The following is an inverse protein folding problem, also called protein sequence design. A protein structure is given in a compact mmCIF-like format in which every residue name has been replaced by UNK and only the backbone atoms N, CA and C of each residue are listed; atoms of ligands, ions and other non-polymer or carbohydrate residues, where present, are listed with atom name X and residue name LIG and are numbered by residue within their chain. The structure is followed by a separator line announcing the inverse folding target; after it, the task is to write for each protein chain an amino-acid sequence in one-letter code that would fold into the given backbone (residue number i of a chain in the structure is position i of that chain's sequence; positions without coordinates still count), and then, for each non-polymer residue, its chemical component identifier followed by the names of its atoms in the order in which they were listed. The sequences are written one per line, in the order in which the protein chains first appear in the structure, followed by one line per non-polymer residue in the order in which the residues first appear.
data_IF_828683182471
#
_entry.id   IF_828683182471
#
_cell.length_a   1.000
_cell.length_b   1.000
_cell.length_c   1.000
_cell.angle_alpha   90.00
_cell.angle_beta   90.00
_cell.angle_gamma   90.00
#
_symmetry.space_group_name_H-M   'P 1'
#
loop_
_entity.id
_entity.type
_entity.pdbx_description
1 polymer ?
#
# COMPACT_ATOMS: atom_id res chain seq x y z
N UNK A 1 -16.00 16.41 -8.82
CA UNK A 1 -15.16 16.03 -7.20
C UNK A 1 -13.78 16.23 -7.27
N UNK A 2 -12.87 16.57 -6.68
CA UNK A 2 -11.95 17.62 -6.60
C UNK A 2 -10.60 16.41 -6.75
N UNK A 3 -9.48 16.39 -7.33
CA UNK A 3 -8.48 15.64 -7.88
C UNK A 3 -7.40 15.69 -6.96
N UNK A 4 -6.57 14.88 -6.76
CA UNK A 4 -5.11 15.05 -5.37
C UNK A 4 -4.89 15.95 -5.20
N UNK A 5 -4.90 16.35 -6.17
CA UNK A 5 -3.23 18.11 -6.60
C UNK A 5 -4.02 19.21 -6.12
N UNK A 6 -5.46 18.95 -6.01
CA UNK A 6 -6.03 20.22 -5.44
C UNK A 6 -6.53 19.67 -4.11
N UNK A 7 -6.76 18.79 -3.74
CA UNK A 7 -6.83 18.54 -2.28
C UNK A 7 -5.64 18.93 -1.49
N UNK A 8 -4.13 18.68 -2.35
CA UNK A 8 -3.28 18.51 -1.22
C UNK A 8 -2.53 20.54 -1.53
N UNK A 9 -3.27 21.46 -1.97
CA UNK A 9 -3.29 22.39 -2.39
C UNK A 9 -4.10 22.85 -1.22
N UNK A 10 -4.98 22.61 -1.05
CA UNK A 10 -6.14 23.01 0.22
C UNK A 10 -5.20 22.42 2.12
N UNK A 11 -4.76 21.75 1.99
CA UNK A 11 -4.02 20.91 2.92
C UNK A 11 -2.81 22.50 3.15
N UNK A 12 -2.06 22.22 1.89
CA UNK A 12 -0.93 23.48 2.09
C UNK A 12 -1.54 24.93 2.54
N UNK A 13 -2.78 25.29 2.38
CA UNK A 13 -2.83 26.45 2.64
C UNK A 13 -3.29 26.81 3.90
N UNK A 14 -2.29 27.98 4.40
CA UNK A 14 -2.73 28.66 5.58
C UNK A 14 -3.36 29.42 6.17
N UNK A 15 -4.16 29.77 5.26
CA UNK A 15 -6.03 30.52 5.54
C UNK A 15 -6.76 29.77 5.68
N UNK A 16 -6.82 28.62 5.21
CA UNK A 16 -7.82 27.27 5.66
C UNK A 16 -8.03 26.93 7.00
N UNK A 17 -9.01 27.01 7.86
CA UNK A 17 -9.17 25.93 9.31
C UNK A 17 -8.32 24.80 9.15
N UNK A 18 -7.92 24.70 10.47
CA UNK A 18 -7.28 22.83 10.26
C UNK A 18 -8.23 21.37 10.12
N UNK A 19 -9.52 22.39 10.74
CA UNK A 19 -10.25 20.95 10.09
C UNK A 19 -10.48 20.56 8.85
N UNK A 20 -10.51 21.74 8.09
CA UNK A 20 -10.73 21.58 6.93
C UNK A 20 -9.62 21.20 6.14
N UNK A 21 -8.00 21.39 6.57
CA UNK A 21 -6.83 20.98 5.91
C UNK A 21 -6.70 19.50 6.33
N UNK A 22 -7.08 18.95 7.43
CA UNK A 22 -7.51 17.73 8.14
C UNK A 22 -8.07 16.47 7.36
N UNK A 23 -9.65 17.51 6.96
CA UNK A 23 -10.21 16.48 6.23
C UNK A 23 -9.60 16.61 4.69
N UNK A 24 -9.49 18.23 4.12
CA UNK A 24 -8.73 17.89 2.55
C UNK A 24 -7.24 16.55 2.59
N UNK A 25 -6.78 16.03 3.56
CA UNK A 25 -5.52 15.42 3.54
C UNK A 25 -6.21 14.06 3.97
N UNK A 26 -7.36 13.58 4.37
CA UNK A 26 -8.58 12.30 4.22
C UNK A 26 -9.13 11.96 3.15
N UNK A 27 -9.53 13.25 2.81
CA UNK A 27 -10.16 13.28 1.11
C UNK A 27 -8.66 12.90 0.00
N UNK A 28 -7.28 13.28 0.38
CA UNK A 28 -5.99 13.06 -0.48
C UNK A 28 -6.28 11.21 -0.63
N UNK A 29 -6.57 10.47 0.88
CA UNK A 29 -6.27 9.06 0.57
C UNK A 29 -7.65 8.63 0.68
N UNK A 30 -8.64 9.13 -0.24
CA UNK A 30 -9.70 8.69 -1.22
C UNK A 30 -9.30 8.61 -2.76
N UNK A 31 -7.90 9.23 -2.77
CA UNK A 31 -7.59 9.16 -4.08
C UNK A 31 -6.39 8.01 -4.24
N UNK A 32 -5.09 8.36 -2.93
CA UNK A 32 -4.37 7.28 -3.06
C UNK A 32 -3.80 6.99 -1.90
N UNK A 33 -4.04 5.42 -1.36
CA UNK A 33 -3.75 4.82 -0.34
C UNK A 33 -3.48 3.59 -0.33
N UNK A 34 -2.31 3.42 -0.62
CA UNK A 34 -1.42 2.56 -0.70
C UNK A 34 -1.59 0.96 0.16
N UNK A 35 -1.86 1.56 1.68
CA UNK A 35 -2.34 0.42 2.29
C UNK A 35 -3.65 -0.01 2.64
N UNK A 36 -4.53 0.93 1.70
CA UNK A 36 -6.02 0.54 1.94
C UNK A 36 -6.00 1.65 3.18
N UNK A 37 -7.62 2.54 2.70
CA UNK A 37 -7.61 3.96 3.58
C UNK A 37 -7.36 4.21 5.30
N UNK A 38 -7.62 3.21 5.69
CA UNK A 38 -8.06 2.92 7.22
C UNK A 38 -6.04 2.58 7.68
N UNK A 39 -5.49 1.51 7.15
CA UNK A 39 -3.77 1.48 7.17
C UNK A 39 -3.30 2.68 7.21
N UNK A 40 -3.59 3.24 5.54
CA UNK A 40 -2.48 4.40 5.30
C UNK A 40 -3.05 5.69 6.20
N UNK A 41 -4.11 6.19 6.89
CA UNK A 41 -4.32 6.84 8.01
C UNK A 41 -3.64 6.45 9.15
N UNK A 42 -3.73 5.53 9.46
CA UNK A 42 -3.13 4.66 11.05
C UNK A 42 -1.63 5.30 10.85
N UNK A 43 -1.29 5.00 9.76
CA UNK A 43 0.63 4.81 9.14
C UNK A 43 0.78 6.57 9.70
N UNK A 44 -0.05 7.27 8.73
CA UNK A 44 0.11 8.70 8.67
C UNK A 44 0.28 9.27 10.39
N UNK A 45 -1.01 9.18 10.75
CA UNK A 45 -0.93 9.40 12.19
C UNK A 45 0.11 8.94 13.21
N UNK A 46 0.81 7.59 12.87
CA UNK A 46 1.50 7.20 14.09
C UNK A 46 2.98 8.10 14.15
N UNK A 47 3.51 7.72 12.20
CA UNK A 47 4.69 8.47 11.73
C UNK A 47 4.99 10.02 12.26
N UNK A 48 3.81 10.40 11.91
CA UNK A 48 3.74 12.53 12.22
C UNK A 48 2.99 12.82 13.27
N UNK A 49 2.52 11.99 14.01
CA UNK A 49 2.07 12.38 15.61
C UNK A 49 0.88 13.01 15.01
N UNK A 50 0.05 12.67 14.08
CA UNK A 50 -1.41 13.08 14.52
C UNK A 50 -2.11 12.33 15.08
N UNK A 51 -3.19 13.09 16.03
CA UNK A 51 -3.80 12.15 16.90
C UNK A 51 -4.71 11.84 16.03
N UNK A 52 -5.43 10.52 16.18
CA UNK A 52 -6.56 9.89 15.07
C UNK A 52 -7.89 11.05 15.24
N UNK A 53 -7.85 11.35 16.46
CA UNK A 53 -9.35 11.94 17.14
C UNK A 53 -8.72 13.70 17.31
N UNK A 54 -8.00 14.12 17.25
CA UNK A 54 -7.23 15.64 17.29
C UNK A 54 -7.89 16.49 15.87
N UNK A 55 -8.49 17.36 16.17
CA UNK A 55 -9.69 17.86 16.22
C UNK A 55 -8.75 19.27 15.55
N UNK A 56 -7.65 19.69 16.47
CA UNK A 56 -6.73 20.58 15.61
C UNK A 56 -5.38 20.25 16.27
N UNK A 57 -4.76 19.09 14.96
CA UNK A 57 -3.54 19.24 14.67
C UNK A 57 -2.36 20.29 14.37
N UNK A 58 -1.29 19.75 15.15
CA UNK A 58 -0.42 20.99 14.36
C UNK A 58 0.11 20.57 13.04
N UNK A 59 -0.22 22.03 12.12
CA UNK A 59 -0.60 22.34 10.28
C UNK A 59 1.07 21.92 10.09
N UNK A 60 2.39 21.52 10.97
CA UNK A 60 3.59 21.16 10.28
C UNK A 60 3.18 19.26 10.12
N UNK A 61 2.64 19.05 10.90
CA UNK A 61 2.50 17.48 11.02
C UNK A 61 1.36 17.41 9.87
N UNK A 62 0.50 17.94 9.72
CA UNK A 62 -0.49 17.64 8.31
C UNK A 62 0.34 17.69 7.15
N UNK A 63 1.22 18.56 7.20
CA UNK A 63 1.80 18.73 5.65
C UNK A 63 3.38 17.51 5.66
N UNK A 64 3.59 17.34 6.65
CA UNK A 64 5.22 16.22 6.59
C UNK A 64 4.40 14.92 6.05
N UNK A 65 2.73 14.40 6.44
CA UNK A 65 1.67 13.51 6.82
C UNK A 65 1.66 14.16 4.69
N UNK A 66 0.96 14.79 4.81
CA UNK A 66 0.91 15.12 2.72
C UNK A 66 2.35 14.62 1.93
N UNK A 67 3.73 15.29 2.12
CA UNK A 67 4.46 15.37 1.74
C UNK A 67 4.93 13.75 1.36
N UNK A 68 4.71 12.56 2.76
CA UNK A 68 5.18 11.59 2.54
C UNK A 68 4.13 10.91 1.55
N UNK A 69 2.52 11.19 1.39
CA UNK A 69 1.84 10.40 0.50
C UNK A 69 2.33 11.12 -0.56
N UNK A 70 2.78 12.18 -1.16
CA UNK A 70 3.22 12.51 -2.35
C UNK A 70 4.44 12.30 -3.17
N UNK A 71 5.48 11.93 -2.08
CA UNK A 71 6.26 11.06 -2.16
C UNK A 71 6.29 9.38 -3.00
N UNK A 72 5.39 8.93 -2.09
CA UNK A 72 4.24 7.58 -2.50
C UNK A 72 3.97 7.44 -3.50
N UNK A 73 3.15 8.58 -3.95
CA UNK A 73 2.10 9.08 -5.13
C UNK A 73 3.27 9.15 -6.34
N UNK A 74 4.42 9.84 -6.04
CA UNK A 74 5.23 9.93 -7.47
C UNK A 74 6.37 8.67 -7.39
N UNK A 75 6.32 7.80 -6.71
CA UNK A 75 7.53 6.27 -6.72
C UNK A 75 6.02 5.80 -8.24
N UNK A 76 4.48 5.73 -7.80
CA UNK A 76 3.49 5.09 -8.38
C UNK A 76 3.30 5.53 -9.50
N UNK A 77 3.17 6.63 -9.56
CA UNK A 77 3.15 7.04 -10.94
C UNK A 77 4.26 7.00 -11.90
N UNK A 78 5.18 6.80 -11.42
CA UNK A 78 6.65 6.60 -12.23
C UNK A 78 6.63 5.17 -12.76
N UNK A 79 6.43 4.39 -11.50
CA UNK A 79 5.60 3.02 -12.50
C UNK A 79 4.98 2.81 -13.41
N UNK A 80 3.44 3.57 -12.61
CA UNK A 80 2.29 3.55 -13.84
C UNK A 80 3.21 4.09 -15.39
N UNK A 81 3.55 5.19 -15.18
CA UNK A 81 4.30 5.58 -17.18
C UNK A 81 5.06 4.63 -17.26
N UNK A 82 6.20 3.95 -16.78
CA UNK A 82 7.24 2.99 -17.31
C UNK A 82 6.26 1.39 -17.91
N UNK A 83 4.82 1.06 -17.10
CA UNK A 83 4.00 0.37 -17.29
C UNK A 83 3.88 0.43 -18.27
N UNK A 84 2.58 1.88 -18.39
CA UNK A 84 2.34 2.28 -20.00
C UNK A 84 3.77 2.24 -21.18
N UNK A 85 4.61 2.50 -20.94
CA UNK A 85 5.48 2.73 -21.95
C UNK A 85 5.86 1.35 -22.70
N UNK A 86 6.13 0.16 -21.70
CA UNK A 86 6.44 -1.46 -21.92
C UNK A 86 4.96 -1.47 -22.59
N UNK A 87 3.86 -1.39 -22.10
CA UNK A 87 3.10 -2.03 -23.14
C UNK A 87 2.03 -1.20 -24.44
N UNK A 88 2.91 -0.20 -24.60
CA UNK A 88 3.01 0.60 -25.87
C UNK A 88 3.57 -0.85 -26.43
N UNK A 89 4.95 -0.72 -26.62
CA UNK A 89 5.90 -1.31 -27.20
C UNK A 89 5.67 -3.01 -27.52
N UNK A 90 5.35 -3.44 -26.33
CA UNK A 90 4.86 -5.02 -26.25
C UNK A 90 3.51 -5.10 -27.86
N UNK A 91 2.24 -3.89 -27.71
CA UNK A 91 1.47 -4.06 -28.39
C UNK A 91 1.81 -3.70 -29.62
N UNK A 92 2.76 -2.70 -29.89
CA UNK A 92 3.12 -2.84 -31.36
C UNK A 92 4.28 -3.92 -31.63
N UNK A 93 5.04 -4.80 -31.11
CA UNK A 93 5.68 -5.96 -31.36
C UNK A 93 4.84 -6.85 -31.34
N UNK A 94 3.25 -7.15 -31.23
CA UNK A 94 2.31 -7.43 -31.29
C UNK A 94 1.64 -8.57 -30.30
N UNK A 95 2.62 -8.27 -29.14
CA UNK A 95 2.58 -8.93 -28.19
C UNK A 95 1.09 -8.68 -26.99
N UNK A 96 -0.20 -9.23 -27.44
CA UNK A 96 -1.49 -8.37 -26.90
C UNK A 96 -2.03 -9.16 -25.30
N UNK A 97 -1.10 -10.21 -25.13
CA UNK A 97 -1.24 -10.83 -24.18
C UNK A 97 -1.22 -10.47 -23.14
N UNK A 98 -1.33 -9.80 -21.52
CA UNK A 98 -0.82 -9.23 -20.88
C UNK A 98 -0.23 -10.90 -20.07
N UNK A 99 0.94 -10.30 -19.27
CA UNK A 99 1.66 -11.60 -18.70
C UNK A 99 1.19 -11.35 -16.79
N UNK A 100 1.16 -12.47 -16.06
CA UNK A 100 0.88 -12.63 -14.61
C UNK A 100 0.96 -11.26 -13.73
N UNK A 101 2.05 -10.52 -13.74
CA UNK A 101 2.60 -9.29 -13.34
C UNK A 101 2.00 -8.40 -13.88
N UNK A 102 1.36 -8.41 -15.10
CA UNK A 102 0.02 -7.21 -15.44
C UNK A 102 -1.39 -7.95 -15.02
N UNK A 103 -1.67 -8.89 -14.04
CA UNK A 103 -2.87 -8.89 -13.79
C UNK A 103 -2.79 -8.72 -11.95
N UNK A 104 -1.53 -8.29 -11.09
CA UNK A 104 -1.34 -7.90 -10.15
C UNK A 104 -1.33 -6.40 -10.24
N UNK A 105 -1.06 -5.86 -11.37
CA UNK A 105 -1.31 -4.35 -12.03
C UNK A 105 -2.84 -4.41 -12.29
N UNK A 106 -3.84 -4.42 -12.83
CA UNK A 106 -4.90 -4.84 -13.01
C UNK A 106 -5.72 -4.55 -12.20
N UNK A 107 -5.20 -5.46 -10.85
CA UNK A 107 -5.77 -5.26 -9.37
C UNK A 107 -5.40 -4.25 -8.57
N UNK A 108 -4.53 -3.41 -8.91
CA UNK A 108 -4.26 -2.34 -7.94
C UNK A 108 -4.64 -0.87 -8.22
N UNK A 109 -4.93 -0.90 -9.47
CA UNK A 109 -5.21 0.63 -10.64
C UNK A 109 -5.49 1.42 -9.76
N UNK A 110 -5.07 2.87 -10.31
CA UNK A 110 -5.30 3.81 -9.19
C UNK A 110 -4.21 4.18 -8.25
N UNK A 111 -3.47 3.00 -7.10
CA UNK A 111 -2.38 3.52 -6.27
C UNK A 111 -3.21 2.90 -5.19
N UNK A 112 -4.45 2.25 -5.24
CA UNK A 112 -5.14 1.81 -3.37
C UNK A 112 -5.00 0.24 -3.72
N UNK A 113 -4.62 0.06 -2.54
CA UNK A 113 -4.05 -1.23 -1.72
C UNK A 113 -3.44 -2.29 -2.64
N UNK A 114 -2.39 -0.91 -3.05
CA UNK A 114 -1.19 -1.47 -3.53
C UNK A 114 -0.41 -2.68 -3.28
N UNK A 115 -0.40 -1.96 -1.68
CA UNK A 115 0.61 -2.95 -0.36
C UNK A 115 -0.57 -3.04 0.90
N UNK A 116 -1.83 -3.82 0.62
CA UNK A 116 -2.94 -3.46 1.71
C UNK A 116 -2.21 -4.25 2.60
N UNK A 117 -2.82 -3.54 3.97
CA UNK A 117 -2.63 -3.90 4.97
C UNK A 117 -4.11 -4.57 5.78
N UNK A 118 -4.39 -5.80 6.28
CA UNK A 118 -5.61 -6.07 6.50
C UNK A 118 -6.08 -5.49 7.90
N UNK A 119 -4.92 -5.91 8.47
CA UNK A 119 -5.21 -5.10 9.83
C UNK A 119 -4.95 -3.43 10.06
N UNK A 120 -5.81 -2.76 10.30
CA UNK A 120 -5.08 -0.98 9.94
C UNK A 120 -4.16 -0.61 10.90
N UNK A 121 -3.40 -1.20 12.22
CA UNK A 121 -2.60 -1.17 12.81
C UNK A 121 -1.41 -2.24 13.12
N UNK A 122 -1.70 -3.08 11.94
CA UNK A 122 -0.35 -3.51 11.48
C UNK A 122 -0.40 -3.35 10.21
N UNK A 123 1.18 -2.33 10.24
CA UNK A 123 1.66 -1.76 9.26
C UNK A 123 3.03 -1.58 8.80
N UNK A 124 4.19 -1.50 7.71
CA UNK A 124 5.40 -1.51 7.54
C UNK A 124 5.90 0.52 8.56
N UNK A 125 6.50 0.18 9.02
CA UNK A 125 7.04 1.38 9.70
C UNK A 125 7.93 2.59 9.26
N UNK A 126 8.06 1.47 7.71
CA UNK A 126 9.37 2.63 6.43
C UNK A 126 8.01 3.55 6.18
N UNK A 127 8.75 4.79 5.70
CA UNK A 127 7.75 5.44 4.50
C UNK A 127 7.49 5.03 3.72
N UNK A 128 6.05 5.40 3.35
CA UNK A 128 5.87 4.73 1.92
C UNK A 128 5.68 4.88 0.96
N UNK A 129 6.75 5.99 0.58
CA UNK A 129 7.54 6.00 -0.53
C UNK A 129 8.28 4.87 -0.64
N UNK A 130 9.16 4.42 0.11
CA UNK A 130 10.71 3.28 0.21
C UNK A 130 9.61 1.88 0.17
N UNK A 131 8.95 1.84 0.98
CA UNK A 131 7.47 0.50 0.94
C UNK A 131 7.17 0.16 -0.67
N UNK A 132 6.65 1.85 -1.11
CA UNK A 132 6.40 0.91 -2.49
C UNK A 132 7.67 1.07 -3.32
N UNK A 133 8.97 1.77 -3.50
CA UNK A 133 9.79 0.80 -4.28
C UNK A 133 10.04 -0.46 -4.13
N UNK A 134 10.43 -0.86 -2.63
CA UNK A 134 10.79 -2.18 -2.42
C UNK A 134 9.86 -3.25 -3.14
N UNK A 135 8.22 -2.72 -3.07
CA UNK A 135 7.34 -3.77 -4.07
C UNK A 135 7.40 -3.52 -5.14
N UNK A 136 7.97 -2.52 -5.96
CA UNK A 136 7.94 -2.68 -7.28
C UNK A 136 8.96 -3.29 -7.65
N UNK A 137 10.33 -2.98 -7.09
CA UNK A 137 11.67 -3.27 -7.27
C UNK A 137 11.18 -5.12 -7.69
N UNK A 138 10.47 -5.40 -6.29
CA UNK A 138 10.65 -7.05 -6.08
C UNK A 138 9.60 -8.02 -7.00
N UNK A 139 8.70 -6.97 -7.29
CA UNK A 139 7.99 -7.32 -8.54
C UNK A 139 8.44 -7.62 -10.39
N UNK A 140 9.36 -6.63 -10.27
CA UNK A 140 10.43 -7.19 -11.77
C UNK A 140 11.38 -7.67 -11.73
N UNK A 141 11.51 -8.44 -10.56
CA UNK A 141 12.76 -9.50 -10.02
C UNK A 141 12.12 -10.56 -9.74
N UNK A 142 13.46 -11.84 -10.10
CA UNK A 142 12.62 -12.88 -9.35
C UNK A 142 11.81 -13.04 -8.59
N UNK A 143 11.12 -14.07 -8.01
CA UNK A 143 10.59 -14.60 -6.67
C UNK A 143 11.34 -14.72 -5.49
N UNK A 144 11.06 -14.33 -4.88
CA UNK A 144 11.57 -14.34 -3.30
C UNK A 144 11.08 -15.35 -2.26
N UNK A 145 11.62 -15.92 -1.06
CA UNK A 145 11.05 -16.81 -0.04
C UNK A 145 10.70 -15.86 1.20
N UNK A 146 10.90 -14.21 1.29
CA UNK A 146 10.93 -13.71 2.08
C UNK A 146 10.07 -12.26 1.50
N UNK A 147 9.03 -11.76 2.68
CA UNK A 147 8.63 -10.42 2.17
C UNK A 147 9.38 -9.23 1.67
N UNK A 148 8.74 -8.86 0.85
CA UNK A 148 9.87 -7.64 0.00
C UNK A 148 10.13 -6.39 1.04
N UNK A 149 8.93 -5.90 1.64
CA UNK A 149 9.03 -5.15 2.51
C UNK A 149 9.86 -5.03 4.14
N UNK A 150 10.24 -5.87 4.41
CA UNK A 150 10.93 -5.99 5.89
C UNK A 150 11.50 -7.36 5.96
N UNK A 151 11.90 -8.05 4.87
CA UNK A 151 12.41 -9.21 4.86
C UNK A 151 12.26 -10.00 5.68
N UNK A 152 10.83 -10.04 6.47
CA UNK A 152 10.37 -11.24 7.57
C UNK A 152 9.83 -12.58 6.31
N UNK A 153 10.48 -13.58 6.52
CA UNK A 153 10.17 -14.80 6.39
C UNK A 153 8.59 -15.59 6.85
N UNK A 154 7.90 -15.23 8.20
CA UNK A 154 6.86 -15.42 8.34
C UNK A 154 5.75 -14.70 8.08
N UNK A 155 5.40 -15.57 6.67
CA UNK A 155 4.03 -15.04 5.66
C UNK A 155 2.96 -16.76 5.82
N UNK A 156 1.53 -16.34 6.25
CA UNK A 156 0.48 -16.99 6.35
C UNK A 156 -0.09 -16.62 5.62
N UNK A 157 -0.60 -17.92 4.96
CA UNK A 157 -2.30 -17.58 3.94
C UNK A 157 -3.20 -17.24 4.87
N UNK A 158 -3.88 -15.95 4.64
CA UNK A 158 -5.74 -15.76 5.08
C UNK A 158 -6.70 -16.31 4.07
N UNK A 159 -7.95 -16.62 4.50
CA UNK A 159 -8.91 -16.59 3.48
C UNK A 159 -9.91 -16.04 3.94
N UNK A 160 -9.87 -14.92 4.87
CA UNK A 160 -10.82 -14.14 5.33
C UNK A 160 -10.49 -12.36 5.79
N UNK A 161 -9.75 -12.28 4.54
CA UNK A 161 -9.42 -10.70 4.01
C UNK A 161 -10.32 -10.04 3.90
N UNK A 162 -10.64 -9.27 4.46
CA UNK A 162 -12.25 -7.63 4.43
C UNK A 162 -11.99 -7.33 3.05
N UNK A 163 -11.17 -7.53 2.00
CA UNK A 163 -10.87 -6.75 0.73
C UNK A 163 -10.51 -7.56 -0.16
N UNK A 164 -10.77 -7.58 -1.70
CA UNK A 164 -10.35 -8.53 -2.76
C UNK A 164 -8.62 -8.24 -3.04
N UNK A 165 -7.85 -9.17 -2.90
CA UNK A 165 -8.35 -10.73 -2.50
C UNK A 165 -8.73 -11.29 -1.64
N UNK A 166 -10.01 -12.10 -1.45
CA UNK A 166 -10.83 -12.25 0.20
C UNK A 166 -9.60 -13.42 0.53
N UNK A 167 -8.86 -13.49 -0.21
CA UNK A 167 -7.57 -14.78 0.38
C UNK A 167 -5.66 -14.31 -0.21
N UNK A 168 -5.31 -14.39 0.73
CA UNK A 168 -4.13 -14.28 0.08
C UNK A 168 -2.51 -14.58 1.18
N UNK A 169 -1.56 -14.26 0.89
CA UNK A 169 0.02 -14.90 1.60
C UNK A 169 -0.34 -13.22 2.61
N UNK A 170 -0.30 -13.05 3.46
CA UNK A 170 -0.17 -12.28 4.39
C UNK A 170 1.33 -12.03 5.64
N UNK A 171 2.18 -11.17 5.28
CA UNK A 171 3.40 -11.10 6.36
C UNK A 171 3.12 -10.91 7.58
N UNK A 172 3.54 -11.73 8.43
CA UNK A 172 3.42 -11.46 9.77
C UNK A 172 3.43 -10.36 10.81
N UNK A 173 4.90 -10.00 9.92
CA UNK A 173 5.62 -9.28 11.11
C UNK A 173 5.62 -7.94 10.55
N UNK A 174 4.61 -7.36 8.87
CA UNK A 174 4.53 -5.48 8.80
C UNK A 174 3.15 -5.82 8.22
N UNK A 175 2.51 -6.84 8.03
CA UNK A 175 0.63 -6.99 7.95
C UNK A 175 0.36 -6.87 6.99
N UNK A 176 1.30 -6.54 5.60
CA UNK A 176 0.80 -6.52 4.10
C UNK A 176 0.08 -7.86 3.52
N UNK A 177 -0.81 -7.37 3.00
CA UNK A 177 -0.86 -8.92 1.69
C UNK A 177 0.43 -8.50 0.70
N UNK A 178 0.74 -10.08 0.66
CA UNK A 178 2.25 -9.93 -0.33
C UNK A 178 1.27 -10.21 -1.88
N UNK A 179 2.06 -9.69 -2.92
CA UNK A 179 1.29 -9.98 -4.03
C UNK A 179 2.16 -11.22 -4.18
N UNK A 180 1.30 -12.40 -4.66
CA UNK A 180 1.50 -13.60 -5.38
C UNK A 180 2.81 -13.76 -6.02
N UNK A 181 2.66 -13.28 -6.93
CA UNK A 181 3.85 -13.05 -8.23
C UNK A 181 5.29 -12.58 -7.60
N UNK A 182 5.60 -12.01 -6.12
CA UNK A 182 6.69 -11.83 -5.78
C UNK A 182 7.31 -12.84 -4.88
N UNK A 183 6.70 -14.26 -4.71
CA UNK A 183 6.89 -15.83 -3.87
C UNK A 183 6.98 -16.43 -4.58
N UNK A 184 8.15 -17.12 -4.08
CA UNK A 184 8.21 -18.57 -4.79
C UNK A 184 6.96 -19.40 -4.29
N UNK A 185 6.95 -20.39 -5.30
CA UNK A 185 5.38 -21.50 -5.39
C UNK A 185 5.68 -22.39 -4.08
N UNK A 186 7.18 -22.85 -3.96
CA UNK A 186 7.57 -23.61 -2.48
C UNK A 186 6.82 -22.21 -1.23
N UNK A 187 6.85 -20.98 -1.33
CA UNK A 187 6.83 -19.86 0.10
C UNK A 187 5.35 -20.09 -0.18
N UNK A 188 4.62 -20.17 -0.87
CA UNK A 188 3.09 -20.16 -1.16
C UNK A 188 2.77 -21.00 -0.41
N UNK A 189 3.18 -22.52 -1.13
CA UNK A 189 2.35 -23.57 -0.43
C UNK A 189 3.36 -23.69 1.25
N UNK A 190 4.43 -23.19 1.64
CA UNK A 190 4.32 -23.27 3.03
C UNK A 190 3.57 -22.28 3.94
N UNK A 191 2.78 -21.51 3.29
CA UNK A 191 2.24 -20.08 3.81
C UNK A 191 1.15 -21.07 3.73
N UNK A 192 0.21 -21.80 2.85
CA UNK A 192 -1.13 -22.08 3.01
C UNK A 192 -1.15 -23.51 4.15
N UNK A 193 0.09 -24.16 4.19
CA UNK A 193 0.51 -25.48 4.89
C UNK A 193 0.68 -25.34 6.55
N UNK A 194 1.18 -23.97 6.78
CA UNK A 194 1.34 -23.35 8.10
C UNK A 194 -0.21 -23.42 8.85
N UNK A 195 -0.42 -24.05 9.81
CA UNK A 195 -1.69 -24.28 10.56
C UNK A 195 -2.37 -22.76 11.41
N UNK A 196 -3.72 -22.73 11.27
CA UNK A 196 -3.86 -21.75 12.11
C UNK A 196 -3.55 -22.12 13.36
N UNK A 197 -2.68 -21.95 14.21
CA UNK A 197 -2.31 -21.54 15.71
C UNK A 197 -3.20 -20.46 16.15
N UNK A 198 -4.32 -21.14 16.25
CA UNK A 198 -5.63 -20.14 17.12
C UNK A 198 -5.14 -20.37 18.43
N UNK A 199 -5.27 -19.22 19.13
CA UNK A 199 -5.68 -19.38 20.60
C UNK A 199 -6.68 -19.81 20.82
N UNK A 200 -6.25 -21.02 21.31
CA UNK A 200 -7.22 -21.65 22.36
C UNK A 200 -6.24 -21.47 24.05
N UNK A 201 -6.95 -20.50 24.57
CA UNK A 201 -6.74 -20.46 25.78
C UNK A 201 -7.28 -19.74 26.20
N UNK A 202 -8.71 -19.95 26.27
CA UNK A 202 -9.85 -19.50 27.52
C UNK A 202 -8.78 -20.61 28.84
N UNK A 203 -8.84 -19.60 29.67
CA UNK A 203 -8.78 -19.99 31.37
C UNK A 203 -9.49 -18.55 32.18
#
# INVERSE_FOLDING_TARGET
MAGFRSLARQVRDSRSDLALRRYSLRKCLERFAPYGHRATWDHLCVRHGIGPEDRSPDPARLMRALDELEAARAVWLGYEAGFAERRRREKHDGLRRPGTFDDWHRRSWGGNGVARCEDPALHPSAPLAEVLSRLIAALESDPGTVCPVCAGAAIRWRQDLRCAPWSGPVCTDCGIVVPQPVLTPGTLTKARNTPRRDLASVA
#
